data_IF_717518807196
#
_entry.id   IF_717518807196
#
_cell.length_a   1.000
_cell.length_b   1.000
_cell.length_c   1.000
_cell.angle_alpha   90.00
_cell.angle_beta   90.00
_cell.angle_gamma   90.00
#
_symmetry.space_group_name_H-M   'P 1'
#
loop_
_entity.id
_entity.type
_entity.pdbx_description
1 polymer ?
#
# COMPACT_ATOMS: atom_id res chain seq x y z
N UNK A 1 50.44 45.15 7.45
CA UNK A 1 49.33 44.03 8.31
C UNK A 1 48.19 43.88 7.53
N UNK A 2 47.35 44.76 7.24
CA UNK A 2 45.71 44.38 6.88
C UNK A 2 45.78 43.73 6.14
N UNK A 3 46.26 43.49 4.83
CA UNK A 3 46.24 42.76 3.62
C UNK A 3 46.21 41.60 3.87
N UNK A 4 46.98 40.53 4.40
CA UNK A 4 47.47 39.69 4.70
C UNK A 4 46.06 38.64 5.82
N UNK A 5 45.35 39.49 6.46
CA UNK A 5 43.95 38.74 7.56
C UNK A 5 43.01 38.72 6.41
N UNK A 6 42.91 39.55 5.26
CA UNK A 6 41.84 39.54 4.12
C UNK A 6 41.92 38.34 3.64
N UNK A 7 43.08 37.72 3.42
CA UNK A 7 43.02 36.98 2.78
C UNK A 7 42.48 35.25 3.07
N UNK A 8 43.00 35.37 4.56
CA UNK A 8 42.94 34.31 5.34
C UNK A 8 41.42 34.42 5.33
N UNK A 9 40.87 35.24 5.86
CA UNK A 9 39.38 35.16 5.53
C UNK A 9 38.28 34.72 4.70
N UNK A 10 38.83 34.77 3.53
CA UNK A 10 38.38 34.55 2.44
C UNK A 10 38.65 33.41 1.90
N UNK A 11 39.29 32.75 1.99
CA UNK A 11 40.22 31.38 1.76
C UNK A 11 39.50 29.71 2.86
N UNK A 12 39.02 30.82 3.94
CA UNK A 12 38.16 29.99 5.36
C UNK A 12 37.09 29.51 5.16
N UNK A 13 36.51 31.04 4.44
CA UNK A 13 34.65 30.91 3.73
C UNK A 13 34.28 30.22 2.93
N UNK A 14 35.53 30.10 2.03
CA UNK A 14 35.72 29.05 0.59
C UNK A 14 35.72 27.29 0.93
N UNK A 15 36.44 27.40 1.75
CA UNK A 15 36.77 25.63 2.92
C UNK A 15 35.85 25.31 3.46
N UNK A 16 34.68 26.41 4.09
CA UNK A 16 33.55 25.96 4.33
C UNK A 16 32.34 25.43 3.93
N UNK A 17 32.52 26.31 2.61
CA UNK A 17 31.47 26.22 1.96
C UNK A 17 31.77 24.85 1.18
N UNK A 18 32.89 24.44 0.73
CA UNK A 18 32.90 22.85 -0.12
C UNK A 18 32.30 21.88 0.98
N UNK A 19 32.44 22.20 2.36
CA UNK A 19 32.25 20.76 3.19
C UNK A 19 30.42 20.91 3.16
N UNK A 20 29.83 21.79 3.31
CA UNK A 20 28.58 21.93 3.04
C UNK A 20 27.46 21.60 1.59
N UNK A 21 28.31 21.81 0.62
CA UNK A 21 27.57 21.15 -0.54
C UNK A 21 27.87 19.33 -0.65
N UNK A 22 28.90 19.43 0.43
CA UNK A 22 29.01 17.59 0.24
C UNK A 22 27.73 16.94 1.31
N UNK A 23 26.69 17.35 1.27
CA UNK A 23 25.68 16.79 2.03
C UNK A 23 24.97 16.30 1.02
N UNK A 24 24.79 16.04 -0.46
CA UNK A 24 23.83 15.02 -0.95
C UNK A 24 23.73 13.99 -0.26
N UNK A 25 23.20 13.57 1.16
CA UNK A 25 22.26 12.79 1.69
C UNK A 25 21.54 12.19 0.34
N UNK A 26 22.49 10.81 -0.26
CA UNK A 26 21.63 10.07 -1.30
C UNK A 26 21.05 9.10 -0.18
N UNK A 27 19.58 9.91 -0.47
CA UNK A 27 18.14 8.93 -0.11
C UNK A 27 18.64 7.78 -1.30
N UNK A 28 19.07 7.05 -0.73
CA UNK A 28 18.98 5.55 -1.16
C UNK A 28 17.75 5.37 -1.55
N UNK A 29 16.97 5.03 -2.50
CA UNK A 29 15.64 5.34 -2.69
C UNK A 29 15.22 4.06 -1.98
N UNK A 30 14.81 3.99 -0.71
CA UNK A 30 14.46 2.26 -0.14
C UNK A 30 13.56 1.69 -1.38
N UNK A 31 12.99 0.33 -1.04
CA UNK A 31 12.17 -0.41 -1.31
C UNK A 31 10.75 0.37 -1.42
N UNK A 32 10.61 0.10 -2.89
CA UNK A 32 9.21 0.72 -3.19
C UNK A 32 8.20 -0.24 -3.36
N UNK A 33 6.63 0.08 -2.98
CA UNK A 33 5.95 -0.82 -3.79
C UNK A 33 4.61 -0.05 -4.48
N UNK A 34 4.19 -0.18 -5.45
CA UNK A 34 3.11 0.69 -5.89
C UNK A 34 2.33 -0.21 -7.33
N UNK A 35 1.48 0.16 -6.83
CA UNK A 35 0.60 -0.45 -7.88
C UNK A 35 -1.07 -0.40 -8.02
N UNK A 36 -1.92 -1.04 -8.74
CA UNK A 36 -3.44 -1.03 -8.30
C UNK A 36 -3.88 -2.12 -10.02
N UNK A 37 -5.67 -1.59 -9.90
CA UNK A 37 -6.00 -2.62 -11.07
C UNK A 37 -7.10 -3.46 -10.26
N UNK A 38 -7.65 -4.15 -11.45
CA UNK A 38 -8.82 -5.33 -10.85
C UNK A 38 -8.81 -6.91 -10.74
N UNK A 39 -8.46 -7.03 -9.55
CA UNK A 39 -8.03 -8.57 -8.68
C UNK A 39 -9.55 -9.48 -8.83
N UNK A 40 -9.70 -10.31 -9.21
CA UNK A 40 -10.53 -11.60 -9.00
C UNK A 40 -11.56 -10.89 -10.17
N UNK A 41 -12.25 -11.77 -10.66
CA UNK A 41 -13.78 -11.39 -11.67
C UNK A 41 -13.75 -10.67 -12.29
N UNK A 42 -15.04 -10.56 -12.85
CA UNK A 42 -15.13 -9.74 -14.23
C UNK A 42 -15.46 -8.22 -13.51
N UNK A 43 -15.84 -7.11 -14.21
CA UNK A 43 -15.19 -5.59 -13.95
C UNK A 43 -17.00 -5.45 -13.28
N UNK A 44 -17.26 -4.65 -11.94
CA UNK A 44 -17.90 -4.44 -11.38
C UNK A 44 -18.39 -5.78 -10.40
N UNK A 45 -18.02 -6.98 -10.63
CA UNK A 45 -17.80 -7.90 -9.24
C UNK A 45 -16.70 -8.32 -8.96
N UNK A 46 -15.77 -7.31 -9.09
CA UNK A 46 -14.31 -7.51 -9.05
C UNK A 46 -13.67 -6.94 -7.92
N UNK A 47 -13.09 -7.28 -7.28
CA UNK A 47 -11.78 -5.98 -6.61
C UNK A 47 -11.21 -4.58 -7.04
N UNK A 48 -11.32 -3.71 -6.90
CA UNK A 48 -10.83 -2.91 -7.54
C UNK A 48 -9.71 -2.43 -5.89
N UNK A 49 -8.15 -2.71 -6.91
CA UNK A 49 -6.98 -2.32 -5.76
C UNK A 49 -5.76 -0.82 -6.15
N UNK A 50 -5.69 -0.31 -5.19
CA UNK A 50 -5.20 0.67 -5.26
C UNK A 50 -3.86 0.62 -3.91
N UNK A 51 -2.54 0.68 -4.41
CA UNK A 51 -1.65 1.07 -2.95
C UNK A 51 -0.55 1.64 -3.91
N UNK A 52 0.34 1.97 -2.81
CA UNK A 52 1.67 2.74 -2.83
C UNK A 52 2.57 2.57 -1.33
N UNK A 53 3.50 1.80 -1.02
CA UNK A 53 4.04 1.58 0.13
C UNK A 53 6.04 1.55 -0.29
N UNK A 54 6.33 2.00 1.09
CA UNK A 54 7.68 2.48 0.85
C UNK A 54 8.17 2.83 2.05
N UNK A 55 9.50 2.78 2.78
CA UNK A 55 9.92 3.11 4.13
C UNK A 55 9.55 3.82 5.36
N UNK A 56 8.84 5.05 4.15
CA UNK A 56 7.94 6.10 5.04
C UNK A 56 6.64 5.81 4.90
N UNK A 57 5.91 4.82 4.95
CA UNK A 57 4.61 4.36 4.69
C UNK A 57 3.91 4.12 3.55
N UNK A 58 2.91 5.03 3.33
CA UNK A 58 2.23 4.81 1.96
C UNK A 58 0.51 4.41 2.44
N UNK A 59 -0.29 4.17 1.07
CA UNK A 59 -1.49 4.23 1.16
C UNK A 59 -1.74 3.09 0.54
N UNK A 60 -3.45 2.29 1.08
CA UNK A 60 -4.17 1.13 0.83
C UNK A 60 -5.07 0.96 0.36
N UNK A 61 -5.87 0.99 -0.84
CA UNK A 61 -7.38 1.63 -1.28
C UNK A 61 -7.76 -0.40 -1.33
N UNK A 62 -8.80 -1.23 -1.19
CA UNK A 62 -9.18 -2.33 -1.73
C UNK A 62 -10.79 -2.30 -1.64
N UNK A 63 -11.24 -2.14 -2.80
CA UNK A 63 -12.78 -1.69 -3.17
C UNK A 63 -13.25 -2.95 -3.54
N UNK A 64 -14.18 -4.42 -2.84
CA UNK A 64 -14.72 -5.29 -3.13
C UNK A 64 -15.86 -4.68 -3.75
N UNK A 65 -17.40 -5.14 -4.67
CA UNK A 65 -18.23 -5.44 -4.89
C UNK A 65 -19.07 -6.19 -5.76
N UNK A 66 -20.16 -6.94 -5.51
CA UNK A 66 -21.65 -7.80 -5.80
C UNK A 66 -20.69 -9.62 -5.55
N UNK A 67 -20.46 -9.54 -4.30
CA UNK A 67 -19.89 -10.89 -4.11
C UNK A 67 -21.15 -11.44 -3.02
N UNK A 68 -21.98 -12.56 -3.88
CA UNK A 68 -23.30 -13.05 -3.43
C UNK A 68 -22.35 -14.57 -2.83
N UNK A 69 -23.02 -15.06 -1.67
CA UNK A 69 -22.60 -16.08 -0.94
C UNK A 69 -22.04 -16.23 0.26
N UNK A 70 -22.18 -15.14 1.02
CA UNK A 70 -21.78 -15.24 1.94
C UNK A 70 -19.50 -14.85 2.49
N UNK A 71 -19.70 -13.39 3.41
CA UNK A 71 -18.28 -13.71 3.53
C UNK A 71 -17.99 -14.36 4.74
N UNK A 72 -16.93 -15.22 4.94
CA UNK A 72 -16.46 -15.54 6.50
C UNK A 72 -16.62 -14.66 7.74
N UNK A 73 -17.12 -13.33 7.79
CA UNK A 73 -17.15 -12.82 9.08
C UNK A 73 -18.62 -12.04 9.01
N UNK A 74 -19.06 -11.59 9.90
CA UNK A 74 -20.78 -10.50 9.93
C UNK A 74 -21.59 -11.91 9.46
N UNK A 75 -23.02 -10.83 9.59
CA UNK A 75 -24.20 -12.06 9.44
C UNK A 75 -24.69 -11.14 8.03
N UNK A 76 -23.54 -11.64 7.12
CA UNK A 76 -23.98 -11.35 5.51
C UNK A 76 -23.86 -11.84 4.78
N UNK A 77 -25.51 -12.26 3.93
CA UNK A 77 -25.66 -13.69 2.94
C UNK A 77 -25.06 -12.62 1.39
N UNK A 78 -24.80 -11.55 1.66
CA UNK A 78 -24.63 -10.69 -0.03
C UNK A 78 -24.08 -9.44 0.14
N UNK A 79 -22.81 -9.37 0.28
CA UNK A 79 -21.40 -7.86 0.11
C UNK A 79 -21.56 -7.79 -1.52
N UNK A 80 -22.71 -6.17 -1.09
CA UNK A 80 -23.02 -5.34 -2.03
C UNK A 80 -21.60 -4.47 -2.05
N UNK A 81 -21.03 -3.84 -1.32
CA UNK A 81 -19.82 -3.25 -1.20
C UNK A 81 -18.82 -3.31 0.01
N UNK A 82 -17.89 -3.38 -0.28
CA UNK A 82 -16.96 -3.33 1.27
C UNK A 82 -15.56 -2.45 0.42
N UNK A 83 -15.16 -1.41 1.58
CA UNK A 83 -14.07 -0.75 1.69
C UNK A 83 -13.25 -1.07 2.26
N UNK A 84 -11.72 -1.42 2.31
CA UNK A 84 -10.85 -1.19 3.33
C UNK A 84 -9.96 0.04 2.55
N UNK A 85 -9.62 0.91 3.17
CA UNK A 85 -8.82 1.84 2.95
C UNK A 85 -8.48 2.53 4.44
N UNK A 86 -7.04 2.38 4.18
CA UNK A 86 -5.74 2.63 5.40
C UNK A 86 -4.41 2.99 4.78
N UNK A 87 -3.56 3.61 5.96
CA UNK A 87 -2.25 4.26 5.71
C UNK A 87 -1.29 2.55 5.53
N UNK A 88 -0.57 2.56 5.09
CA UNK A 88 0.75 1.70 5.06
C UNK A 88 1.72 2.10 6.07
N UNK A 89 1.49 1.28 7.19
CA UNK A 89 2.33 1.57 8.18
C UNK A 89 4.16 1.81 8.24
N UNK A 90 4.37 2.47 8.31
CA UNK A 90 6.55 3.07 8.02
C UNK A 90 7.10 1.88 8.36
N UNK A 91 8.11 1.64 7.73
CA UNK A 91 9.12 0.91 7.99
C UNK A 91 8.31 -0.94 7.97
N UNK A 92 7.07 -0.69 7.47
CA UNK A 92 6.16 -2.94 6.89
C UNK A 92 6.51 -3.36 6.40
N UNK A 93 6.91 -2.21 4.88
CA UNK A 93 7.19 -2.69 3.40
C UNK A 93 8.52 -3.81 3.62
N UNK A 94 8.20 -5.03 3.07
CA UNK A 94 9.62 -5.96 2.91
C UNK A 94 9.07 -6.81 1.70
N UNK A 95 10.57 -6.87 1.20
CA UNK A 95 10.58 -7.57 -0.40
C UNK A 95 11.25 -8.71 -0.05
N UNK A 96 10.98 -9.83 -0.03
CA UNK A 96 11.25 -11.35 -0.37
C UNK A 96 12.40 -11.58 -1.42
N UNK A 97 13.07 -12.28 -1.24
CA UNK A 97 14.19 -12.35 -2.26
C UNK A 97 13.29 -13.43 -3.63
N UNK A 98 12.44 -13.68 -3.71
CA UNK A 98 11.69 -14.32 -4.85
C UNK A 98 11.21 -13.05 -5.63
N UNK A 99 11.13 -11.77 -4.88
CA UNK A 99 10.75 -10.70 -5.73
C UNK A 99 9.10 -10.26 -5.20
N UNK A 100 8.66 -10.97 -4.14
CA UNK A 100 7.33 -10.84 -3.66
C UNK A 100 7.49 -9.25 -2.94
N UNK A 101 6.31 -8.85 -2.68
CA UNK A 101 6.44 -7.68 -1.62
C UNK A 101 5.17 -7.82 -0.70
N UNK A 102 5.40 -7.48 0.90
CA UNK A 102 4.76 -7.57 2.09
C UNK A 102 4.27 -6.11 2.02
N UNK A 103 3.32 -5.78 2.66
CA UNK A 103 3.33 -4.21 3.76
C UNK A 103 2.68 -4.78 4.48
N UNK A 104 2.12 -3.83 5.64
CA UNK A 104 0.83 -3.97 6.86
C UNK A 104 0.81 -2.60 7.27
N UNK A 105 -0.54 -2.41 7.95
CA UNK A 105 -1.04 -1.43 7.96
C UNK A 105 -2.25 -1.35 8.44
N UNK A 106 -2.61 -0.01 9.11
CA UNK A 106 -4.73 0.07 10.01
C UNK A 106 -5.33 0.49 9.06
N UNK A 107 -6.49 0.15 8.77
CA UNK A 107 -7.20 0.51 8.09
C UNK A 107 -8.84 0.79 8.43
N UNK A 108 -9.63 1.82 7.74
CA UNK A 108 -11.25 1.86 7.96
C UNK A 108 -11.69 0.90 6.91
N UNK A 109 -12.61 0.17 7.62
CA UNK A 109 -13.23 -0.90 6.60
C UNK A 109 -14.99 -0.52 6.81
N UNK A 110 -15.11 -0.09 5.95
CA UNK A 110 -17.31 -0.03 5.53
C UNK A 110 -17.40 -1.57 4.84
N UNK A 111 -18.62 -1.49 4.72
CA UNK A 111 -19.39 -2.90 4.20
C UNK A 111 -20.65 -2.66 4.63
N UNK A 112 -21.45 -2.58 3.05
CA UNK A 112 -22.75 -2.69 2.61
C UNK A 112 -22.97 -4.09 2.21
N UNK A 113 -24.06 -4.28 2.83
CA UNK A 113 -24.49 -5.91 2.77
C UNK A 113 -25.90 -6.07 3.20
N UNK A 114 -26.15 -7.19 2.19
CA UNK A 114 -27.49 -7.70 3.22
C UNK A 114 -27.51 -8.79 3.72
N UNK A 115 -28.36 -9.25 4.46
CA UNK A 115 -28.50 -10.35 5.47
C UNK A 115 -28.96 -11.53 5.29
N UNK A 116 -29.52 -12.57 5.51
CA UNK A 116 -30.16 -13.80 5.01
C UNK A 116 -31.34 -13.40 5.30
N UNK A 117 -32.27 -12.25 5.99
CA UNK A 117 -33.55 -11.95 5.99
C UNK A 117 -33.50 -11.34 4.57
N UNK A 118 -32.72 -10.43 3.92
CA UNK A 118 -32.67 -9.70 2.81
C UNK A 118 -32.55 -8.03 3.24
N UNK A 119 -32.23 -8.04 4.78
CA UNK A 119 -31.83 -6.56 4.95
C UNK A 119 -30.90 -6.02 4.77
N UNK A 120 -30.77 -4.66 4.29
CA UNK A 120 -29.39 -3.85 4.20
C UNK A 120 -29.11 -3.63 5.54
N UNK A 121 -27.71 -4.03 5.56
CA UNK A 121 -26.93 -3.64 7.02
C UNK A 121 -25.96 -2.59 6.27
N UNK A 122 -25.54 -1.63 7.33
CA UNK A 122 -23.95 -0.92 6.93
C UNK A 122 -23.15 -1.18 8.05
N UNK A 123 -21.97 -1.52 8.12
CA UNK A 123 -21.23 -1.41 9.80
C UNK A 123 -19.64 -0.95 8.99
N UNK A 124 -19.30 -0.05 9.90
CA UNK A 124 -17.99 0.39 9.96
C UNK A 124 -16.98 0.12 10.92
N UNK A 125 -15.93 -0.52 10.56
CA UNK A 125 -14.44 -1.43 11.22
C UNK A 125 -13.52 -0.01 11.56
N UNK A 126 -13.18 0.68 12.27
CA UNK A 126 -12.23 1.50 12.52
C UNK A 126 -11.18 0.46 12.78
N UNK A 127 -9.68 0.98 12.67
CA UNK A 127 -8.08 0.94 13.37
C UNK A 127 -8.20 -0.63 13.12
N UNK A 128 -8.59 -1.23 11.54
CA UNK A 128 -8.28 -2.87 11.87
C UNK A 128 -7.04 -2.89 10.76
N UNK A 129 -6.05 -3.77 11.65
CA UNK A 129 -5.02 -4.11 11.43
C UNK A 129 -5.24 -5.43 9.85
N UNK A 130 -3.96 -5.22 8.85
CA UNK A 130 -3.79 -5.36 7.55
C UNK A 130 -2.85 -5.56 6.95
N UNK A 131 -3.19 -6.34 6.33
CA UNK A 131 -1.24 -6.95 5.84
C UNK A 131 -1.91 -7.46 4.45
N UNK A 132 -0.86 -6.88 2.76
CA UNK A 132 -0.69 -6.65 2.08
C UNK A 132 0.13 -7.71 1.16
N UNK A 133 -0.24 -8.62 0.61
CA UNK A 133 1.15 -9.88 -0.04
C UNK A 133 1.13 -9.49 -1.68
N UNK A 134 2.26 -9.09 -2.32
CA UNK A 134 1.67 -9.11 -4.10
C UNK A 134 3.19 -9.73 -4.44
N UNK A 135 3.13 -10.02 -5.88
CA UNK A 135 4.00 -10.14 -6.99
C UNK A 135 3.75 -9.59 -7.91
N UNK A 136 5.21 -8.85 -8.58
CA UNK A 136 5.22 -7.65 -9.84
C UNK A 136 4.43 -8.61 -10.88
N UNK A 137 4.10 -7.47 -11.87
CA UNK A 137 3.32 -7.87 -13.42
C UNK A 137 2.39 -7.01 -14.04
N UNK A 138 2.16 -7.44 -15.22
CA UNK A 138 0.91 -6.66 -14.92
C UNK A 138 -0.59 -7.82 -15.17
N UNK A 139 -1.70 -7.67 -16.08
CA UNK A 139 -2.66 -8.73 -15.62
C UNK A 139 -2.18 -10.06 -16.46
N UNK A 140 -2.84 -10.96 -15.47
CA UNK A 140 -2.63 -12.54 -15.64
C UNK A 140 -1.16 -12.80 -14.85
N UNK A 141 -0.40 -11.62 -14.45
CA UNK A 141 0.74 -11.85 -14.10
C UNK A 141 1.26 -12.07 -12.50
N UNK A 142 0.96 -10.35 -12.37
CA UNK A 142 0.78 -9.86 -10.93
C UNK A 142 -0.47 -11.04 -10.10
N UNK A 143 -0.19 -11.02 -9.11
CA UNK A 143 -0.94 -11.79 -7.55
C UNK A 143 -0.72 -10.28 -6.30
N UNK A 144 -2.20 -10.65 -6.12
CA UNK A 144 -2.43 -9.96 -4.76
C UNK A 144 -3.31 -10.67 -4.08
N UNK A 145 -2.63 -10.59 -2.10
CA UNK A 145 -4.01 -11.09 -1.41
C UNK A 145 -3.48 -10.07 -0.12
N UNK A 146 -4.69 -10.08 0.33
CA UNK A 146 -5.18 -8.83 1.25
C UNK A 146 -5.93 -9.97 2.57
N UNK A 147 -5.02 -9.77 3.47
CA UNK A 147 -5.36 -10.64 4.81
C UNK A 147 -5.51 -9.57 6.01
N UNK A 148 -6.96 -9.53 6.61
CA UNK A 148 -7.39 -8.35 7.72
C UNK A 148 -7.88 -9.68 8.69
N UNK A 149 -7.38 -9.49 10.20
CA UNK A 149 -7.39 -10.87 10.74
C UNK A 149 -8.76 -11.29 11.76
N UNK A 150 -9.72 -9.69 11.41
CA UNK A 150 -11.07 -9.91 12.21
C UNK A 150 -12.10 -10.30 10.75
N UNK A 151 -11.69 -9.96 9.81
CA UNK A 151 -12.47 -9.87 8.73
C UNK A 151 -12.13 -11.11 8.03
N UNK A 152 -11.01 -11.78 7.51
CA UNK A 152 -10.77 -13.01 6.64
C UNK A 152 -9.55 -12.57 5.73
N UNK A 153 -9.26 -13.19 4.78
CA UNK A 153 -7.78 -13.29 3.79
C UNK A 153 -8.99 -13.41 2.44
N UNK A 154 -8.41 -12.95 1.19
CA UNK A 154 -8.68 -12.07 0.08
C UNK A 154 -7.74 -12.84 -0.88
N UNK A 155 -7.66 -13.48 -1.38
CA UNK A 155 -6.37 -14.04 -2.65
C UNK A 155 -5.54 -15.38 -2.02
N UNK A 156 -4.75 -15.78 -2.49
CA UNK A 156 -4.18 -14.53 -3.53
C UNK A 156 -4.51 -15.00 -4.90
N UNK A 157 -4.93 -14.01 -5.97
CA UNK A 157 -5.55 -13.66 -6.89
C UNK A 157 -4.87 -12.89 -7.83
N UNK A 158 -5.12 -13.43 -9.25
CA UNK A 158 -4.32 -12.28 -10.43
C UNK A 158 -5.17 -11.45 -10.69
N UNK A 159 -4.20 -10.60 -10.83
CA UNK A 159 -4.86 -8.83 -11.69
C UNK A 159 -5.53 -9.73 -13.13
N UNK A 160 -6.83 -9.32 -13.19
CA UNK A 160 -7.43 -9.27 -14.47
C UNK A 160 -7.25 -7.56 -15.47
N UNK A 161 -6.84 -6.78 -14.34
CA UNK A 161 -6.00 -5.28 -15.69
C UNK A 161 -5.51 -4.79 -14.61
N UNK A 162 -4.55 -3.60 -14.63
CA UNK A 162 -3.51 -2.68 -14.02
C UNK A 162 -1.86 -3.16 -14.00
N UNK A 163 -0.94 -2.67 -12.84
CA UNK A 163 -0.23 -3.34 -13.28
C UNK A 163 0.27 -3.09 -11.43
N UNK A 164 1.62 -4.06 -11.07
CA UNK A 164 2.29 -4.09 -9.82
C UNK A 164 3.66 -4.01 -9.89
N UNK A 165 4.43 -2.65 -9.40
CA UNK A 165 5.80 -2.39 -9.62
C UNK A 165 5.99 -2.71 -7.83
N UNK A 166 7.39 -3.63 -8.01
CA UNK A 166 8.54 -3.45 -6.59
C UNK A 166 9.48 -3.26 -7.37
N UNK A 167 10.08 -1.84 -6.52
CA UNK A 167 11.70 -1.45 -6.60
C UNK A 167 12.37 -1.93 -5.47
N UNK A 168 13.35 -2.39 -5.02
CA UNK A 168 14.46 -2.78 -3.87
C UNK A 168 15.81 -1.71 -4.08
#
# INVERSE_FOLDING_TARGET
MKQLLTRAIVVAALAISSLVASQSVGYASGPTVSGGGVVDGDLGTTSQLGFTASSSGGQFLCVMAGRSGGFPFGPWSDIQQMHVQGNVTPGSLSVAADGSATFAGVATIHVVGKTDSGEVLTVTLPNMAYTSWQTAGGAGVARHMLTVPAVGTFGPAFLRSGHISIRR
#
